data_IF_536896376254
#
_entry.id   IF_536896376254
#
_cell.length_a   1.000
_cell.length_b   1.000
_cell.length_c   1.000
_cell.angle_alpha   90.00
_cell.angle_beta   90.00
_cell.angle_gamma   90.00
#
_symmetry.space_group_name_H-M   'P 1'
#
loop_
_entity.id
_entity.type
_entity.pdbx_description
1 polymer ?
#
# COMPACT_ATOMS: atom_id res chain seq x y z
N UNK A 1 23.56 -33.58 -6.95
CA UNK A 1 22.90 -32.62 -7.63
C UNK A 1 21.23 -33.00 -7.43
N UNK A 2 21.42 -33.56 -5.71
CA UNK A 2 19.71 -34.15 -5.15
C UNK A 2 18.76 -32.95 -4.37
N UNK A 3 19.64 -31.85 -4.26
CA UNK A 3 19.06 -30.94 -3.69
C UNK A 3 17.87 -30.04 -3.58
N UNK A 4 18.64 -29.86 -5.56
CA UNK A 4 17.38 -28.85 -6.35
C UNK A 4 15.95 -29.45 -6.83
N UNK A 5 16.46 -31.04 -6.68
CA UNK A 5 15.05 -32.06 -7.54
C UNK A 5 14.38 -32.16 -5.97
N UNK A 6 15.02 -32.36 -4.79
CA UNK A 6 14.22 -32.52 -3.65
C UNK A 6 13.03 -31.74 -3.54
N UNK A 7 14.09 -30.23 -3.53
CA UNK A 7 13.04 -29.12 -2.93
C UNK A 7 12.52 -28.70 -3.74
N UNK A 8 12.64 -28.90 -5.10
CA UNK A 8 12.03 -27.66 -6.32
C UNK A 8 10.84 -27.29 -5.82
N UNK A 9 9.48 -28.46 -5.80
CA UNK A 9 8.72 -28.06 -5.26
C UNK A 9 8.21 -26.95 -4.30
N UNK A 10 9.12 -27.13 -3.02
CA UNK A 10 9.07 -26.15 -1.82
C UNK A 10 9.78 -24.62 -2.65
N UNK A 11 10.84 -24.65 -3.38
CA UNK A 11 11.39 -23.30 -4.11
C UNK A 11 9.75 -22.64 -4.89
N UNK A 12 9.26 -23.75 -5.69
CA UNK A 12 7.93 -23.21 -6.35
C UNK A 12 6.94 -21.92 -5.33
N UNK A 13 6.53 -22.71 -4.57
CA UNK A 13 5.56 -22.89 -3.23
C UNK A 13 6.22 -21.83 -2.98
N UNK A 14 7.57 -21.07 -2.62
CA UNK A 14 8.04 -20.00 -2.01
C UNK A 14 7.65 -18.73 -2.94
N UNK A 15 8.23 -19.02 -4.03
CA UNK A 15 7.92 -18.32 -5.69
C UNK A 15 6.96 -17.83 -5.39
N UNK A 16 6.04 -18.88 -5.28
CA UNK A 16 4.52 -18.17 -5.74
C UNK A 16 3.69 -17.19 -4.38
N UNK A 17 4.10 -17.74 -3.17
CA UNK A 17 3.90 -16.72 -1.98
C UNK A 17 4.46 -15.32 -2.30
N UNK A 18 6.06 -15.15 -2.59
CA UNK A 18 6.29 -14.22 -2.41
C UNK A 18 6.24 -13.39 -3.76
N UNK A 19 5.42 -13.98 -5.17
CA UNK A 19 5.45 -12.70 -6.00
C UNK A 19 3.48 -12.77 -5.29
N UNK A 20 2.93 -13.39 -4.62
CA UNK A 20 1.68 -12.87 -4.23
C UNK A 20 2.18 -11.60 -3.03
N UNK A 21 2.70 -11.69 -1.95
CA UNK A 21 3.13 -10.87 -1.25
C UNK A 21 3.88 -9.51 -1.59
N UNK A 22 4.57 -9.57 -2.88
CA UNK A 22 5.44 -8.64 -3.27
C UNK A 22 3.88 -7.57 -4.06
N UNK A 23 3.24 -8.62 -4.92
CA UNK A 23 1.57 -7.80 -5.46
C UNK A 23 1.27 -6.75 -4.10
N UNK A 24 0.83 -7.76 -2.83
CA UNK A 24 0.18 -6.70 -1.96
C UNK A 24 0.83 -5.68 -1.35
N UNK A 25 2.09 -5.63 -0.90
CA UNK A 25 2.67 -5.27 -0.97
C UNK A 25 3.05 -3.58 -1.81
N UNK A 26 2.99 -3.83 -2.93
CA UNK A 26 3.28 -3.16 -3.66
C UNK A 26 2.24 -2.08 -4.20
N UNK A 27 0.83 -3.40 -4.20
CA UNK A 27 -0.46 -2.36 -4.10
C UNK A 27 -0.98 -1.48 -3.24
N UNK A 28 -0.34 -1.52 -1.85
CA UNK A 28 -0.33 -0.84 -0.78
C UNK A 28 0.23 0.14 -0.64
N UNK A 29 1.61 0.19 -1.13
CA UNK A 29 2.10 1.27 -1.44
C UNK A 29 1.74 2.16 -2.70
N UNK A 30 1.11 1.66 -3.55
CA UNK A 30 0.76 2.38 -4.80
C UNK A 30 -0.70 3.00 -4.63
N UNK A 31 -1.85 2.44 -3.50
CA UNK A 31 -3.02 3.09 -2.85
C UNK A 31 -2.65 3.92 -1.85
N UNK A 32 -1.45 4.06 -1.41
CA UNK A 32 -1.46 4.87 -0.23
C UNK A 32 -0.50 6.81 -1.28
N UNK A 33 0.28 6.13 -2.59
CA UNK A 33 0.71 6.61 -3.41
C UNK A 33 -0.42 7.39 -4.10
N UNK A 34 -1.41 7.12 -4.06
CA UNK A 34 -2.93 7.32 -4.65
C UNK A 34 -3.60 8.51 -4.02
N UNK A 35 -3.34 8.68 -2.92
CA UNK A 35 -3.57 8.88 -1.34
C UNK A 35 -5.27 8.34 -1.51
N UNK A 36 -5.28 6.89 -1.33
CA UNK A 36 -6.23 6.44 -0.61
C UNK A 36 -5.69 6.48 1.04
N UNK A 37 -5.42 7.50 1.60
CA UNK A 37 -5.62 8.28 2.55
C UNK A 37 -6.84 7.37 3.84
N UNK A 38 -7.09 6.85 4.84
CA UNK A 38 -8.01 6.36 5.52
C UNK A 38 -9.18 7.50 5.54
N UNK A 39 -8.49 8.89 5.62
CA UNK A 39 -9.44 10.05 5.21
C UNK A 39 -9.42 10.16 3.52
N UNK A 40 -11.00 9.65 3.39
CA UNK A 40 -11.61 9.74 2.04
C UNK A 40 -11.60 11.13 0.98
N UNK A 41 -10.93 11.99 1.20
CA UNK A 41 -10.91 13.01 0.96
C UNK A 41 -9.93 13.81 0.15
N UNK A 42 -10.54 13.09 -1.25
CA UNK A 42 -10.00 13.16 -2.72
C UNK A 42 -9.49 14.23 -3.00
N UNK A 43 -8.83 15.08 -2.42
CA UNK A 43 -8.60 16.39 -3.09
C UNK A 43 -9.71 17.61 -3.15
N UNK A 44 -10.36 17.42 -2.73
CA UNK A 44 -11.45 18.42 -2.58
C UNK A 44 -11.87 18.33 -0.51
N UNK A 45 -10.74 18.61 -0.17
CA UNK A 45 -11.11 18.62 1.46
C UNK A 45 -11.64 20.11 2.25
N UNK A 46 -11.78 21.22 1.14
CA UNK A 46 -12.46 22.02 0.75
C UNK A 46 -14.23 22.11 1.29
N UNK A 47 -14.78 20.95 1.28
CA UNK A 47 -16.18 21.12 1.80
C UNK A 47 -16.36 20.20 2.93
N UNK A 48 -15.30 19.44 3.54
CA UNK A 48 -15.67 18.19 4.86
C UNK A 48 -15.93 18.94 6.24
N UNK A 49 -17.27 18.50 6.93
CA UNK A 49 -17.56 19.43 8.12
C UNK A 49 -16.20 19.26 8.96
N UNK A 50 -14.96 18.01 8.81
CA UNK A 50 -13.83 17.93 9.38
C UNK A 50 -12.59 18.77 9.35
N UNK A 51 -12.73 19.59 8.09
CA UNK A 51 -11.73 20.75 7.24
C UNK A 51 -11.00 21.31 8.03
N UNK A 52 -11.23 21.66 9.26
CA UNK A 52 -10.94 22.57 10.80
C UNK A 52 -9.91 21.60 11.61
N UNK A 53 -10.20 20.47 11.33
CA UNK A 53 -9.18 19.77 12.37
C UNK A 53 -8.03 19.05 11.52
N UNK A 54 -7.96 18.90 10.34
CA UNK A 54 -7.38 18.18 8.95
C UNK A 54 -6.32 19.04 9.04
N UNK A 55 -6.26 20.32 8.69
CA UNK A 55 -5.58 21.50 8.21
C UNK A 55 -5.14 22.98 9.37
N UNK A 56 -4.83 22.01 10.23
CA UNK A 56 -3.99 22.92 11.31
C UNK A 56 -2.85 23.34 11.75
N UNK A 57 -2.53 23.76 10.22
CA UNK A 57 -1.02 23.79 9.87
C UNK A 57 -0.69 24.94 8.64
N UNK A 58 -0.73 26.17 9.20
CA UNK A 58 -0.18 27.34 7.76
C UNK A 58 -1.34 28.35 7.37
N UNK A 59 -1.43 29.04 8.15
CA UNK A 59 -1.96 30.52 8.14
C UNK A 59 -1.15 31.18 7.92
N UNK A 60 -0.58 31.03 6.54
CA UNK A 60 0.07 32.68 6.03
C UNK A 60 -0.83 33.68 5.64
N UNK A 61 -1.27 34.48 6.38
CA UNK A 61 -1.80 35.68 6.08
C UNK A 61 -1.02 36.53 4.52
#
# INVERSE_FOLDING_TARGET
MQFLTENLGTILVGLAVALLLTLVVVKLFRDRKKGKSACGCGGACSGCPGAAMCHHGHSKT
#
